data_IF_769862616673
#
_entry.id   IF_769862616673
#
_cell.length_a   1.000
_cell.length_b   1.000
_cell.length_c   1.000
_cell.angle_alpha   90.00
_cell.angle_beta   90.00
_cell.angle_gamma   90.00
#
_symmetry.space_group_name_H-M   'P 1'
#
loop_
_entity.id
_entity.type
_entity.pdbx_description
1 polymer ?
#
# COMPACT_ATOMS: atom_id res chain seq x y z
N UNK A 1 -43.99 -0.30 -21.80
CA UNK A 1 -44.91 -0.71 -22.93
C UNK A 1 -44.25 -0.72 -24.42
N UNK A 2 -43.98 0.48 -24.56
CA UNK A 2 -43.14 0.30 -25.88
C UNK A 2 -42.52 -0.86 -26.35
N UNK A 3 -41.22 -0.96 -25.91
CA UNK A 3 -39.99 -2.35 -26.12
C UNK A 3 -40.36 -3.15 -25.79
N UNK A 4 -41.79 -3.96 -25.12
CA UNK A 4 -42.17 -5.30 -25.13
C UNK A 4 -43.06 -5.36 -26.65
N UNK A 5 -43.47 -4.48 -27.11
CA UNK A 5 -44.44 -4.57 -28.82
C UNK A 5 -43.33 -4.35 -29.73
N UNK A 6 -42.23 -3.29 -29.70
CA UNK A 6 -40.91 -3.51 -30.89
C UNK A 6 -40.34 -5.05 -30.78
N UNK A 7 -40.45 -5.74 -29.60
CA UNK A 7 -39.42 -7.05 -29.64
C UNK A 7 -40.97 -8.10 -30.09
N UNK A 8 -42.25 -7.75 -29.91
CA UNK A 8 -43.02 -8.95 -30.72
C UNK A 8 -43.06 -8.35 -32.17
N UNK A 9 -42.76 -7.18 -32.49
CA UNK A 9 -42.64 -6.67 -33.73
C UNK A 9 -41.63 -7.31 -34.72
N UNK A 10 -40.59 -7.83 -34.13
CA UNK A 10 -38.97 -8.41 -34.58
C UNK A 10 -37.94 -7.67 -34.86
N UNK A 11 -38.05 -6.35 -34.49
CA UNK A 11 -37.60 -4.99 -34.60
C UNK A 11 -36.38 -4.60 -33.68
N UNK A 12 -36.65 -5.18 -32.69
CA UNK A 12 -35.60 -5.24 -31.42
C UNK A 12 -35.58 -6.70 -30.71
N UNK A 13 -34.30 -7.43 -30.83
CA UNK A 13 -34.23 -8.42 -30.22
C UNK A 13 -33.47 -8.30 -28.33
N UNK A 14 -34.34 -8.78 -27.25
CA UNK A 14 -34.29 -8.59 -25.83
C UNK A 14 -32.99 -9.30 -25.30
N UNK A 15 -31.92 -8.87 -25.03
CA UNK A 15 -31.11 -10.10 -24.38
C UNK A 15 -31.29 -9.89 -23.07
N UNK A 16 -31.90 -11.09 -22.41
CA UNK A 16 -32.08 -11.19 -20.40
C UNK A 16 -30.42 -11.09 -19.47
N UNK A 17 -29.42 -11.33 -20.17
CA UNK A 17 -28.41 -11.30 -19.68
C UNK A 17 -27.96 -10.11 -19.25
N UNK A 18 -28.15 -10.37 -17.80
CA UNK A 18 -27.83 -8.95 -16.59
C UNK A 18 -28.76 -7.63 -16.80
N UNK A 19 -29.33 -7.37 -15.22
CA UNK A 19 -29.97 -6.06 -15.13
C UNK A 19 -28.63 -4.60 -15.68
N UNK A 20 -29.02 -4.06 -16.67
CA UNK A 20 -30.68 -3.90 -16.86
C UNK A 20 -30.18 -4.06 -18.10
N UNK A 21 -31.70 -4.72 -18.76
CA UNK A 21 -32.26 -5.61 -20.23
C UNK A 21 -31.90 -4.39 -21.50
N UNK A 22 -30.25 -4.90 -21.88
CA UNK A 22 -30.21 -4.23 -23.47
C UNK A 22 -31.28 -4.32 -24.32
N UNK A 23 -31.59 -3.42 -25.48
CA UNK A 23 -32.12 -3.55 -26.33
C UNK A 23 -31.60 -3.37 -27.83
N UNK A 24 -31.63 -4.52 -29.04
CA UNK A 24 -30.60 -4.46 -29.73
C UNK A 24 -31.62 -4.93 -31.06
N UNK A 25 -31.67 -4.10 -32.27
CA UNK A 25 -32.14 -4.06 -33.63
C UNK A 25 -31.49 -5.22 -34.37
N UNK A 26 -32.50 -5.92 -34.96
CA UNK A 26 -32.57 -7.23 -35.42
C UNK A 26 -32.00 -7.65 -36.72
N UNK A 27 -31.38 -6.43 -37.67
CA UNK A 27 -31.22 -6.41 -38.47
C UNK A 27 -29.64 -5.90 -38.91
N UNK A 28 -29.09 -6.40 -38.50
CA UNK A 28 -27.15 -5.98 -38.03
C UNK A 28 -26.38 -7.01 -37.19
N UNK A 29 -26.27 -8.18 -38.82
CA UNK A 29 -25.51 -8.92 -38.81
C UNK A 29 -24.77 -9.10 -40.05
N UNK A 30 -24.35 -8.35 -40.55
CA UNK A 30 -23.17 -8.34 -41.94
C UNK A 30 -22.23 -9.94 -41.63
N UNK A 31 -21.75 -10.80 -42.76
CA UNK A 31 -20.91 -11.78 -42.09
C UNK A 31 -19.52 -10.63 -42.42
N UNK A 32 -18.61 -11.22 -41.63
CA UNK A 32 -17.32 -10.94 -41.49
C UNK A 32 -16.50 -11.24 -42.65
N UNK A 33 -16.04 -10.62 -43.48
CA UNK A 33 -14.55 -11.36 -44.72
C UNK A 33 -13.50 -11.52 -43.98
N UNK A 34 -12.63 -12.84 -44.34
CA UNK A 34 -10.86 -12.50 -44.04
C UNK A 34 -10.36 -11.53 -44.44
N UNK A 35 -10.19 -10.42 -43.08
CA UNK A 35 -9.43 -9.27 -43.10
C UNK A 35 -8.05 -9.32 -44.05
N UNK A 36 -8.16 -9.51 -44.95
CA UNK A 36 -6.46 -8.75 -45.69
C UNK A 36 -5.73 -7.66 -44.76
N UNK A 37 -4.44 -7.43 -44.15
CA UNK A 37 -3.83 -6.54 -43.80
C UNK A 37 -4.21 -5.12 -44.88
N UNK A 38 -4.67 -4.02 -44.40
CA UNK A 38 -4.18 -3.38 -45.18
C UNK A 38 -3.05 -2.36 -44.80
N UNK A 39 -3.10 -1.87 -46.34
CA UNK A 39 -1.27 -0.82 -46.29
C UNK A 39 -1.30 0.63 -45.10
N UNK A 40 -0.20 0.00 -44.10
CA UNK A 40 -0.07 1.51 -42.57
C UNK A 40 -0.14 2.96 -43.55
N UNK A 41 -1.55 3.33 -42.95
CA UNK A 41 -0.74 4.58 -42.79
C UNK A 41 0.29 5.52 -42.56
N UNK A 42 1.09 5.94 -43.40
CA UNK A 42 2.38 6.47 -42.93
C UNK A 42 2.27 7.13 -41.43
N UNK A 43 3.30 6.99 -40.90
CA UNK A 43 3.11 6.67 -39.36
C UNK A 43 3.07 8.66 -38.82
N UNK A 44 2.26 8.92 -38.32
CA UNK A 44 2.54 10.26 -37.48
C UNK A 44 3.61 10.52 -36.77
N UNK A 45 4.21 11.40 -36.75
CA UNK A 45 4.85 11.71 -36.08
C UNK A 45 4.46 12.10 -34.43
N UNK A 46 6.12 12.04 -33.78
CA UNK A 46 6.17 11.94 -32.32
C UNK A 46 5.45 13.66 -32.29
N UNK A 47 5.00 13.52 -31.05
CA UNK A 47 4.55 12.75 -30.15
C UNK A 47 2.78 12.54 -30.06
N UNK A 48 2.46 11.93 -31.43
CA UNK A 48 0.80 11.40 -31.71
C UNK A 48 0.98 10.07 -30.60
N UNK A 49 0.19 9.77 -30.15
CA UNK A 49 -0.97 8.39 -29.27
C UNK A 49 0.04 7.42 -30.14
N UNK A 50 -0.35 6.92 -30.91
CA UNK A 50 0.62 6.13 -31.71
C UNK A 50 1.47 5.59 -31.88
N UNK A 51 2.34 7.24 -31.65
CA UNK A 51 3.90 6.68 -31.81
C UNK A 51 4.85 6.61 -30.11
N UNK A 52 3.90 7.19 -29.49
CA UNK A 52 3.83 7.38 -27.65
C UNK A 52 3.57 5.50 -27.65
N UNK A 53 2.61 4.82 -28.13
CA UNK A 53 2.54 3.59 -27.93
C UNK A 53 3.30 2.75 -28.42
N UNK A 54 3.71 2.96 -29.75
CA UNK A 54 5.09 2.26 -30.52
C UNK A 54 6.09 2.57 -29.63
N UNK A 55 6.95 3.55 -29.24
CA UNK A 55 8.11 3.64 -28.03
C UNK A 55 8.18 2.68 -27.07
N UNK A 56 6.31 2.96 -26.45
CA UNK A 56 6.49 2.16 -25.40
C UNK A 56 6.32 0.80 -25.29
N UNK A 57 5.96 0.28 -26.54
CA UNK A 57 5.99 -1.08 -26.48
C UNK A 57 7.45 -1.42 -27.04
N UNK A 58 8.02 -1.21 -27.76
CA UNK A 58 9.21 -0.94 -27.77
C UNK A 58 10.73 -1.54 -26.52
N UNK A 59 9.87 -0.25 -25.59
CA UNK A 59 11.11 -0.24 -24.52
C UNK A 59 10.74 -1.67 -23.36
N UNK A 60 9.45 -2.03 -23.30
CA UNK A 60 8.53 -3.03 -22.57
C UNK A 60 9.11 -4.21 -22.90
N UNK A 61 9.04 -4.58 -24.23
CA UNK A 61 9.88 -5.44 -25.08
C UNK A 61 11.57 -5.71 -24.45
N UNK A 62 12.35 -4.57 -25.10
CA UNK A 62 13.47 -4.29 -24.70
C UNK A 62 14.01 -4.87 -22.53
N UNK A 63 12.69 -4.19 -21.61
CA UNK A 63 12.97 -4.71 -20.39
C UNK A 63 12.54 -6.37 -19.92
N UNK A 64 12.10 -7.07 -21.03
CA UNK A 64 11.83 -8.66 -20.77
C UNK A 64 10.36 -8.41 -21.02
N UNK A 65 9.73 -7.49 -21.21
CA UNK A 65 8.49 -7.99 -21.21
C UNK A 65 7.56 -8.44 -22.24
N UNK A 66 6.87 -9.51 -21.87
CA UNK A 66 5.23 -9.89 -23.05
C UNK A 66 4.56 -9.42 -23.18
N UNK A 67 4.15 -8.70 -24.79
CA UNK A 67 2.98 -7.87 -24.74
C UNK A 67 1.75 -9.26 -25.10
N UNK A 68 0.87 -9.06 -24.37
CA UNK A 68 -0.69 -10.18 -24.14
C UNK A 68 -1.24 -9.27 -24.99
N UNK A 69 -1.65 -8.06 -25.54
CA UNK A 69 -2.91 -7.33 -26.59
C UNK A 69 -2.21 -6.02 -26.55
N UNK A 70 -2.19 -5.00 -27.85
CA UNK A 70 -2.44 -4.22 -28.09
C UNK A 70 -3.52 -3.72 -28.88
N UNK A 71 -3.94 -2.12 -28.63
CA UNK A 71 -5.06 -1.63 -29.35
C UNK A 71 -4.23 -1.08 -30.42
N UNK A 72 -5.21 -1.20 -32.03
CA UNK A 72 -4.69 -0.69 -33.11
C UNK A 72 -5.66 1.44 -33.29
N UNK A 73 -4.58 2.18 -32.46
CA UNK A 73 -4.29 3.38 -32.43
C UNK A 73 -5.21 3.76 -33.87
N UNK A 74 -4.98 3.32 -34.97
CA UNK A 74 -5.23 3.66 -36.25
C UNK A 74 -6.53 3.30 -36.28
N UNK A 75 -7.16 2.20 -35.69
CA UNK A 75 -8.59 1.51 -36.22
C UNK A 75 -9.71 2.12 -35.01
N UNK A 76 -9.14 3.20 -33.63
CA UNK A 76 -9.92 3.34 -32.67
C UNK A 76 -10.79 1.88 -31.91
N UNK A 77 -9.83 1.11 -31.87
CA UNK A 77 -10.22 -0.30 -31.41
C UNK A 77 -10.89 0.07 -29.57
N UNK A 78 -11.88 -0.41 -29.25
CA UNK A 78 -12.23 -0.36 -27.70
C UNK A 78 -11.68 -1.48 -27.00
N UNK A 79 -10.65 -0.90 -26.17
CA UNK A 79 -10.00 -1.62 -25.49
C UNK A 79 -8.57 -0.56 -24.29
N UNK A 80 -8.18 -1.78 -23.30
CA UNK A 80 -6.59 -1.11 -22.88
C UNK A 80 -5.57 -1.06 -23.93
N UNK A 81 -5.25 0.13 -23.96
CA UNK A 81 -4.14 0.46 -25.04
C UNK A 81 -3.04 -0.50 -25.22
N UNK A 82 -2.79 -1.24 -24.20
CA UNK A 82 -1.19 -1.86 -24.27
C UNK A 82 -1.21 -2.63 -22.95
N UNK A 83 -1.93 -4.36 -22.90
CA UNK A 83 -1.37 -5.12 -22.11
C UNK A 83 -0.13 -6.25 -21.88
N UNK A 84 0.80 -6.19 -20.68
CA UNK A 84 1.81 -7.04 -21.43
C UNK A 84 2.19 -7.76 -19.73
N UNK A 85 2.93 -8.88 -19.83
CA UNK A 85 3.58 -9.29 -18.19
C UNK A 85 4.91 -8.86 -18.58
N UNK A 86 5.11 -7.71 -17.54
CA UNK A 86 6.38 -7.27 -16.85
C UNK A 86 6.43 -7.60 -15.79
N UNK A 87 8.24 -8.06 -15.36
CA UNK A 87 8.45 -8.70 -14.15
C UNK A 87 7.19 -9.69 -13.47
N UNK A 88 6.73 -10.59 -13.85
CA UNK A 88 5.80 -11.80 -13.82
C UNK A 88 4.82 -11.08 -13.00
N UNK A 89 4.14 -10.05 -13.73
CA UNK A 89 2.81 -9.15 -12.96
C UNK A 89 2.34 -8.68 -14.55
N UNK A 90 1.08 -9.10 -14.50
CA UNK A 90 0.42 -8.26 -15.40
C UNK A 90 0.29 -6.62 -15.42
N UNK A 91 0.51 -5.76 -16.36
CA UNK A 91 -0.04 -4.80 -16.59
C UNK A 91 -0.79 -4.31 -17.65
N UNK A 92 -1.43 -3.09 -17.05
CA UNK A 92 -2.59 -2.83 -17.86
C UNK A 92 -2.72 -1.46 -18.27
N UNK A 93 -2.44 -0.79 -19.43
CA UNK A 93 -1.50 0.64 -19.51
C UNK A 93 -2.61 1.33 -20.42
N UNK A 94 -2.80 2.58 -20.18
CA UNK A 94 -3.67 3.59 -21.16
C UNK A 94 -2.73 4.15 -21.50
N UNK A 95 -2.65 4.89 -22.64
CA UNK A 95 -1.68 5.36 -23.35
C UNK A 95 -2.27 6.65 -23.91
N UNK A 96 -1.76 7.48 -23.96
CA UNK A 96 -1.98 8.86 -24.44
C UNK A 96 -1.29 9.76 -25.24
N UNK A 97 -1.30 10.56 -26.71
CA UNK A 97 -0.41 11.38 -27.08
C UNK A 97 -0.34 13.01 -26.32
N UNK A 98 0.35 13.81 -27.28
CA UNK A 98 0.04 15.45 -27.20
C UNK A 98 -1.21 16.22 -28.19
N UNK A 99 -2.00 16.93 -27.78
CA UNK A 99 -2.11 17.65 -28.59
C UNK A 99 -2.11 18.39 -29.96
N UNK A 100 -2.23 18.28 -30.93
CA UNK A 100 -1.79 18.75 -32.40
C UNK A 100 -2.21 20.35 -32.22
N UNK A 101 -1.81 21.47 -32.45
CA UNK A 101 -1.99 22.41 -33.10
C UNK A 101 -2.99 23.26 -33.63
N UNK A 102 -2.69 22.15 -35.17
CA UNK A 102 -3.42 22.10 -35.91
C UNK A 102 -4.83 21.45 -36.04
N UNK A 103 -5.93 21.76 -37.05
CA UNK A 103 -6.65 20.89 -36.99
C UNK A 103 -6.81 19.54 -37.66
N UNK A 104 -7.17 18.72 -37.29
CA UNK A 104 -7.33 17.64 -38.24
C UNK A 104 -8.85 16.91 -39.10
N UNK A 105 -9.35 18.21 -39.35
CA UNK A 105 -10.66 17.73 -40.44
C UNK A 105 -9.79 17.88 -41.22
N UNK A 106 -10.11 17.66 -42.72
CA UNK A 106 -9.44 17.68 -44.15
C UNK A 106 -9.77 18.84 -44.77
N UNK A 107 -11.11 19.43 -44.20
CA UNK A 107 -11.89 20.71 -44.67
C UNK A 107 -10.83 21.65 -43.94
N UNK A 108 -10.06 21.67 -42.80
CA UNK A 108 -10.05 22.72 -42.12
C UNK A 108 -8.02 22.66 -41.98
N UNK A 109 -7.63 21.81 -43.16
CA UNK A 109 -6.92 21.49 -42.89
C UNK A 109 -5.45 23.26 -43.24
N UNK A 110 -4.53 23.44 -42.02
CA UNK A 110 -4.02 24.42 -41.84
C UNK A 110 -4.50 25.55 -41.20
N UNK A 111 -5.37 25.40 -40.23
CA UNK A 111 -6.05 26.21 -39.68
C UNK A 111 -5.62 25.98 -37.80
N UNK A 112 -5.38 26.57 -37.01
CA UNK A 112 -5.15 26.82 -35.86
C UNK A 112 -6.34 26.36 -34.89
N UNK A 113 -6.18 25.16 -34.31
CA UNK A 113 -7.33 25.44 -33.18
C UNK A 113 -7.37 25.74 -31.53
N UNK A 114 -8.42 26.38 -32.17
CA UNK A 114 -9.36 27.36 -31.12
C UNK A 114 -8.67 27.14 -29.69
N UNK A 115 -8.73 25.77 -28.89
CA UNK A 115 -7.78 25.65 -27.70
C UNK A 115 -6.71 25.34 -27.75
N UNK A 116 -5.90 26.20 -26.52
CA UNK A 116 -3.92 25.68 -26.81
C UNK A 116 -4.23 24.39 -26.06
N UNK A 117 -2.88 23.34 -26.57
CA UNK A 117 -2.65 22.45 -26.53
C UNK A 117 -2.53 21.87 -25.30
N UNK A 118 -2.26 22.82 -24.37
CA UNK A 118 -1.93 23.19 -22.67
C UNK A 118 -3.42 22.42 -22.26
N UNK A 119 -4.35 23.06 -22.30
CA UNK A 119 -5.97 23.01 -22.69
C UNK A 119 -6.06 21.77 -22.82
N UNK A 120 -6.01 21.36 -23.72
CA UNK A 120 -6.73 20.15 -24.29
C UNK A 120 -5.93 18.60 -23.45
N UNK A 121 -3.97 19.11 -23.22
CA UNK A 121 -3.75 18.12 -22.35
C UNK A 121 -4.24 18.12 -21.12
N UNK A 122 -4.75 18.84 -20.63
CA UNK A 122 -5.61 18.60 -19.29
C UNK A 122 -6.99 17.82 -19.36
N UNK A 123 -7.44 18.01 -21.02
CA UNK A 123 -8.56 16.69 -20.70
C UNK A 123 -8.44 15.86 -20.90
N UNK A 124 -7.55 15.48 -21.58
CA UNK A 124 -6.67 14.23 -21.90
C UNK A 124 -6.18 13.06 -21.16
N UNK A 125 -5.45 14.18 -19.82
CA UNK A 125 -5.20 13.87 -18.57
C UNK A 125 -6.08 12.98 -17.95
N UNK A 126 -7.22 13.93 -17.61
CA UNK A 126 -8.29 13.62 -16.72
C UNK A 126 -9.36 12.61 -17.29
N UNK A 127 -9.52 12.30 -18.65
CA UNK A 127 -9.47 11.39 -19.27
C UNK A 127 -9.35 10.10 -19.46
N UNK A 128 -8.04 10.07 -19.54
CA UNK A 128 -7.27 8.63 -19.09
C UNK A 128 -7.18 8.30 -17.33
N UNK A 129 -7.22 9.40 -16.46
CA UNK A 129 -7.46 9.34 -14.86
C UNK A 129 -8.66 8.22 -15.16
N UNK A 130 -9.59 8.84 -15.35
CA UNK A 130 -10.80 7.75 -15.37
C UNK A 130 -10.74 6.84 -16.24
N UNK A 131 -10.04 6.59 -17.10
CA UNK A 131 -9.42 5.07 -17.73
C UNK A 131 -9.26 4.31 -16.45
N UNK A 132 -7.90 4.40 -16.18
CA UNK A 132 -7.11 4.01 -15.10
C UNK A 132 -7.72 3.58 -13.85
N UNK A 133 -8.87 4.06 -13.41
CA UNK A 133 -9.72 3.76 -12.34
C UNK A 133 -10.70 2.77 -12.67
N UNK A 134 -10.93 2.68 -14.04
CA UNK A 134 -11.67 1.55 -14.26
C UNK A 134 -11.20 0.32 -14.66
N UNK A 135 -9.92 0.55 -15.00
CA UNK A 135 -8.53 -0.77 -15.11
C UNK A 135 -8.54 -0.75 -14.15
N UNK A 136 -8.37 -0.23 -12.90
CA UNK A 136 -7.93 -0.40 -11.52
C UNK A 136 -9.08 -1.29 -10.62
N UNK A 137 -10.44 -0.82 -10.82
CA UNK A 137 -11.76 -1.44 -10.35
C UNK A 137 -11.92 -3.07 -10.95
N UNK A 138 -11.47 -3.12 -12.07
CA UNK A 138 -11.61 -4.12 -13.34
C UNK A 138 -10.46 -5.24 -12.78
N UNK A 139 -9.17 -5.06 -12.41
CA UNK A 139 -8.16 -5.84 -12.12
C UNK A 139 -7.26 -5.17 -10.74
N UNK A 140 -7.87 -5.69 -9.75
CA UNK A 140 -7.37 -5.36 -8.76
C UNK A 140 -6.26 -5.79 -8.11
N UNK A 141 -5.28 -6.50 -8.76
CA UNK A 141 -3.84 -7.24 -8.45
C UNK A 141 -2.74 -6.63 -9.34
N UNK A 142 -2.91 -6.47 -10.07
CA UNK A 142 -2.93 -6.07 -11.61
C UNK A 142 -1.98 -4.52 -11.66
N UNK A 143 -0.69 -4.25 -12.18
CA UNK A 143 -0.59 -3.07 -12.15
C UNK A 143 -1.30 -2.19 -13.40
N UNK A 144 -1.65 -0.94 -12.79
CA UNK A 144 -2.44 -0.04 -13.75
C UNK A 144 -1.93 1.12 -14.32
N UNK A 145 -1.53 1.60 -15.28
CA UNK A 145 -0.34 2.56 -15.85
C UNK A 145 -1.46 3.29 -16.62
N UNK A 146 -0.62 4.99 -16.59
CA UNK A 146 -1.30 5.81 -17.54
C UNK A 146 0.11 6.21 -18.00
N UNK A 147 0.33 5.86 -19.25
CA UNK A 147 1.33 6.40 -20.29
C UNK A 147 1.48 7.62 -21.10
N UNK A 148 2.25 8.74 -20.60
CA UNK A 148 2.51 10.51 -21.46
C UNK A 148 3.56 10.19 -22.50
N UNK A 149 3.63 11.27 -23.47
CA UNK A 149 5.02 11.56 -23.65
C UNK A 149 5.28 12.78 -22.59
N UNK A 150 6.99 12.39 -22.86
CA UNK A 150 7.29 13.49 -21.94
C UNK A 150 7.38 14.92 -22.16
N UNK A 151 6.60 15.64 -21.61
CA UNK A 151 5.80 16.67 -22.01
C UNK A 151 6.11 18.01 -20.53
N UNK A 152 6.88 18.81 -20.51
CA UNK A 152 6.58 19.67 -19.43
C UNK A 152 5.02 19.99 -18.70
N UNK A 153 4.11 20.00 -19.18
CA UNK A 153 3.22 20.07 -18.52
C UNK A 153 2.31 18.95 -17.95
N UNK A 154 2.54 17.73 -18.57
CA UNK A 154 2.46 16.42 -18.28
C UNK A 154 2.98 16.22 -16.53
N UNK A 155 4.46 16.40 -16.82
CA UNK A 155 5.12 16.22 -15.45
C UNK A 155 4.36 17.74 -14.28
N UNK A 156 3.83 18.77 -15.23
CA UNK A 156 2.92 19.43 -13.88
C UNK A 156 1.66 19.08 -13.38
N UNK A 157 0.89 18.31 -14.39
CA UNK A 157 -0.58 17.97 -13.91
C UNK A 157 -0.26 16.71 -12.96
N UNK A 158 0.86 15.32 -13.35
CA UNK A 158 1.34 14.88 -12.57
C UNK A 158 1.77 15.33 -11.12
N UNK A 159 2.66 16.49 -11.03
CA UNK A 159 2.99 16.84 -9.86
C UNK A 159 1.63 17.04 -8.26
N UNK A 160 0.46 18.09 -9.07
CA UNK A 160 -0.02 18.33 -8.58
C UNK A 160 -1.37 16.82 -8.58
N UNK A 161 -0.99 15.92 -8.67
CA UNK A 161 -1.72 15.30 -8.20
C UNK A 161 -1.35 13.71 -7.76
N UNK A 162 -0.17 13.78 -7.76
CA UNK A 162 0.84 12.60 -7.44
C UNK A 162 0.56 11.75 -6.13
N UNK A 163 -0.09 12.30 -5.56
CA UNK A 163 -0.66 11.70 -4.01
C UNK A 163 -2.01 10.96 -4.41
N UNK A 164 -2.85 11.29 -4.95
CA UNK A 164 -3.90 10.74 -5.47
C UNK A 164 -3.40 9.21 -5.63
N UNK A 165 -2.87 9.59 -6.87
CA UNK A 165 -2.26 8.41 -8.09
C UNK A 165 -1.86 7.11 -7.27
N UNK A 166 -0.97 7.55 -6.62
CA UNK A 166 -0.37 7.02 -5.56
C UNK A 166 -0.97 5.83 -4.35
N UNK A 167 -1.90 6.57 -4.16
CA UNK A 167 -2.89 5.73 -3.00
C UNK A 167 -3.74 5.42 -4.04
N UNK A 168 -4.36 5.04 -5.29
CA UNK A 168 -4.61 4.07 -6.13
C UNK A 168 -3.99 3.53 -6.97
N UNK A 169 -3.05 3.02 -6.37
CA UNK A 169 -2.07 2.10 -7.39
C UNK A 169 -1.91 2.31 -8.46
N UNK A 170 -2.21 3.53 -9.14
CA UNK A 170 -1.46 3.80 -10.75
C UNK A 170 -0.68 4.61 -10.56
N UNK A 171 0.05 3.73 -11.65
CA UNK A 171 1.35 4.00 -12.38
C UNK A 171 1.53 5.32 -13.04
N UNK A 172 2.41 6.29 -13.24
CA UNK A 172 2.58 7.19 -14.22
C UNK A 172 3.86 7.13 -15.26
N UNK A 173 4.12 6.90 -16.24
CA UNK A 173 4.84 7.03 -16.90
C UNK A 173 5.15 7.79 -18.02
N UNK A 174 6.80 8.45 -18.39
CA UNK A 174 6.34 9.28 -19.18
C UNK A 174 7.95 8.45 -20.50
N UNK A 175 7.21 8.84 -21.67
CA UNK A 175 7.72 7.90 -22.80
C UNK A 175 8.67 9.49 -22.98
N UNK A 176 10.10 9.38 -23.55
CA UNK A 176 10.98 9.82 -24.07
C UNK A 176 10.83 10.00 -25.71
N UNK A 177 10.98 10.41 -27.23
CA UNK A 177 10.86 10.49 -27.92
C UNK A 177 12.48 9.65 -28.68
N UNK A 178 13.28 9.56 -27.71
CA UNK A 178 14.33 8.88 -27.58
C UNK A 178 14.03 7.21 -27.11
N UNK A 179 13.15 7.11 -26.92
CA UNK A 179 12.50 5.58 -26.07
C UNK A 179 12.76 5.14 -24.82
N UNK A 180 13.29 6.74 -24.29
CA UNK A 180 13.62 6.05 -22.65
C UNK A 180 11.82 6.24 -22.11
N UNK A 181 11.38 4.96 -21.33
CA UNK A 181 10.26 5.77 -20.38
C UNK A 181 10.65 5.71 -18.59
N UNK A 182 10.25 6.73 -18.23
CA UNK A 182 10.89 7.16 -16.78
C UNK A 182 9.19 6.80 -15.98
N UNK A 183 9.28 6.10 -15.29
CA UNK A 183 8.58 5.90 -14.13
C UNK A 183 8.73 7.23 -12.93
N UNK A 184 7.57 7.66 -13.34
CA UNK A 184 7.79 8.84 -12.85
C UNK A 184 6.72 8.51 -11.01
N UNK A 185 7.67 8.66 -9.89
CA UNK A 185 7.19 8.32 -8.46
C UNK A 185 6.60 9.64 -7.96
N UNK A 186 5.52 9.25 -6.86
CA UNK A 186 4.97 10.51 -6.09
C UNK A 186 6.22 11.61 -5.96
N UNK A 187 5.56 13.39 -6.75
CA UNK A 187 6.92 14.34 -6.49
C UNK A 187 7.34 14.73 -5.37
N UNK A 188 8.61 14.57 -5.37
CA UNK A 188 9.18 14.95 -3.82
C UNK A 188 8.68 14.79 -2.87
N UNK A 189 9.29 13.69 -2.36
CA UNK A 189 9.41 13.04 -0.78
C UNK A 189 9.71 14.66 -0.12
N UNK A 190 8.20 14.82 0.49
CA UNK A 190 8.39 16.54 1.71
C UNK A 190 9.72 15.87 2.36
N UNK A 191 10.35 17.55 2.77
CA UNK A 191 11.84 17.50 3.46
C UNK A 191 12.07 16.85 5.08
N UNK A 192 10.37 16.24 5.24
CA UNK A 192 10.31 15.11 6.19
C UNK A 192 10.62 13.60 6.08
N UNK A 193 10.34 13.22 5.34
CA UNK A 193 10.73 12.28 4.24
C UNK A 193 11.97 12.03 3.81
N UNK A 194 12.82 12.70 3.14
CA UNK A 194 14.20 12.80 2.86
C UNK A 194 15.26 12.61 3.98
N UNK A 195 15.45 11.26 4.37
CA UNK A 195 16.10 10.85 5.49
C UNK A 195 17.41 10.50 4.17
N UNK A 196 18.74 11.22 4.25
CA UNK A 196 19.68 10.22 3.22
C UNK A 196 20.34 8.78 3.69
N UNK A 197 20.42 8.46 5.25
CA UNK A 197 21.06 7.35 5.47
C UNK A 197 19.79 6.25 5.39
N UNK A 198 18.27 6.84 5.37
CA UNK A 198 17.48 5.80 5.21
C UNK A 198 18.21 4.45 4.34
N UNK A 199 17.87 3.19 4.69
CA UNK A 199 17.84 2.04 3.51
C UNK A 199 16.22 2.16 2.60
N UNK A 200 16.07 1.63 1.71
CA UNK A 200 15.05 1.47 0.69
C UNK A 200 13.73 1.64 1.33
N UNK A 201 13.59 0.38 2.24
CA UNK A 201 12.58 -0.02 3.43
C UNK A 201 12.28 1.01 4.13
N UNK A 202 13.41 1.77 4.43
CA UNK A 202 13.14 2.97 5.75
C UNK A 202 12.52 4.22 5.13
N UNK A 203 12.59 4.55 3.94
CA UNK A 203 12.09 5.69 3.21
C UNK A 203 10.68 5.00 2.86
N UNK A 204 10.74 3.79 2.87
CA UNK A 204 8.52 3.66 1.90
C UNK A 204 8.36 3.33 3.55
N UNK A 205 8.76 3.09 4.45
CA UNK A 205 7.93 2.59 5.68
C UNK A 205 7.76 4.41 6.15
N UNK A 206 8.74 5.56 5.94
CA UNK A 206 8.43 6.59 6.91
C UNK A 206 7.57 7.24 5.85
N UNK A 207 7.32 7.29 4.33
CA UNK A 207 6.38 7.74 3.60
C UNK A 207 5.14 7.36 4.00
N UNK A 208 4.99 5.98 4.25
CA UNK A 208 3.95 5.48 4.68
C UNK A 208 3.02 6.55 6.21
N UNK A 209 3.88 6.36 6.90
CA UNK A 209 4.07 6.90 8.37
C UNK A 209 3.65 7.92 8.43
N UNK A 210 4.05 9.26 7.61
CA UNK A 210 3.95 10.35 7.23
C UNK A 210 2.43 10.69 6.31
N UNK A 211 2.26 9.79 5.47
CA UNK A 211 0.74 9.99 4.95
C UNK A 211 -0.53 9.51 6.33
N UNK A 212 -0.09 8.74 6.99
CA UNK A 212 -0.98 8.50 7.86
C UNK A 212 -1.21 9.34 8.92
N UNK A 213 0.01 9.89 9.18
CA UNK A 213 -0.06 11.11 10.26
C UNK A 213 -0.66 12.40 9.88
N UNK A 214 -0.68 12.55 8.49
CA UNK A 214 -1.49 13.57 7.77
C UNK A 214 -2.68 13.37 7.73
N UNK A 215 -3.12 12.36 7.13
CA UNK A 215 -4.28 11.84 6.33
C UNK A 215 -5.19 11.48 7.48
N UNK A 216 -5.00 11.02 8.66
CA UNK A 216 -5.50 9.92 9.17
C UNK A 216 -5.50 10.39 10.62
N UNK A 217 -4.09 11.11 11.29
CA UNK A 217 -4.60 12.03 12.86
C UNK A 217 -4.49 13.28 12.05
N UNK A 218 -4.74 14.09 11.36
CA UNK A 218 -4.83 15.56 10.54
C UNK A 218 -3.50 16.08 11.27
N UNK A 219 -2.19 15.53 11.73
CA UNK A 219 -1.21 15.95 12.46
C UNK A 219 -0.03 16.71 11.95
N UNK A 220 0.26 17.16 12.19
CA UNK A 220 1.59 18.08 12.07
C UNK A 220 3.21 17.25 12.12
N UNK A 221 4.33 17.46 11.80
CA UNK A 221 5.55 16.07 11.62
C UNK A 221 5.83 17.32 13.26
N UNK A 222 6.46 16.11 13.98
CA UNK A 222 7.08 16.30 15.52
C UNK A 222 8.56 16.59 14.95
N UNK A 223 8.90 17.02 15.87
CA UNK A 223 11.01 16.85 16.00
C UNK A 223 11.34 15.82 16.87
N UNK A 224 13.02 15.28 15.89
CA UNK A 224 12.99 13.72 16.63
C UNK A 224 13.50 13.81 17.63
N UNK A 225 14.41 12.90 18.52
CA UNK A 225 15.30 13.05 19.22
C UNK A 225 16.24 13.87 19.21
N UNK A 226 17.18 14.81 19.94
CA UNK A 226 17.86 15.90 20.10
C UNK A 226 19.59 15.41 19.51
N UNK A 227 19.87 14.12 18.95
CA UNK A 227 20.77 14.23 18.32
C UNK A 227 20.68 14.51 17.07
N UNK A 228 19.15 13.60 16.23
CA UNK A 228 18.86 13.53 14.83
C UNK A 228 18.20 15.19 14.33
N UNK A 229 17.59 16.23 15.90
CA UNK A 229 16.75 17.23 15.52
C UNK A 229 17.62 18.48 15.11
N UNK A 230 18.90 18.38 15.19
CA UNK A 230 20.10 19.66 14.85
C UNK A 230 19.99 19.34 13.49
N UNK A 231 19.77 18.15 12.80
CA UNK A 231 20.04 18.01 10.80
C UNK A 231 18.44 18.11 10.37
N UNK A 232 17.50 17.42 11.40
CA UNK A 232 16.15 17.63 10.93
C UNK A 232 14.81 18.02 12.01
N UNK A 233 15.34 19.59 12.01
CA UNK A 233 14.29 19.75 12.76
C UNK A 233 12.78 18.97 13.13
N UNK A 234 12.37 18.70 11.97
CA UNK A 234 10.95 17.51 12.35
C UNK A 234 11.56 16.71 11.16
N UNK A 235 10.65 15.55 11.24
CA UNK A 235 10.86 14.03 10.52
C UNK A 235 8.80 13.40 10.48
N UNK A 236 9.13 12.92 9.23
CA UNK A 236 7.52 12.27 8.56
C UNK A 236 6.81 11.82 9.52
N UNK A 237 8.03 10.34 9.99
CA UNK A 237 7.65 9.24 11.38
C UNK A 237 7.42 9.84 12.52
N UNK A 238 7.51 11.19 12.83
CA UNK A 238 7.21 11.95 14.10
C UNK A 238 6.48 12.59 14.12
N UNK A 239 5.15 12.51 15.33
CA UNK A 239 4.70 12.96 16.40
C UNK A 239 5.00 13.77 16.62
N UNK A 240 4.17 15.37 16.86
CA UNK A 240 4.39 16.28 17.84
C UNK A 240 4.16 15.76 19.26
N UNK A 241 4.98 16.75 19.85
CA UNK A 241 4.98 16.75 21.19
C UNK A 241 4.11 16.73 22.02
N UNK A 242 3.21 17.98 21.64
CA UNK A 242 1.56 18.42 21.47
C UNK A 242 1.03 18.88 20.58
N UNK A 243 -0.46 18.81 20.38
CA UNK A 243 -0.94 19.89 19.16
C UNK A 243 -2.99 19.66 19.99
N UNK A 244 -3.65 20.67 19.68
CA UNK A 244 -4.72 21.16 20.68
C UNK A 244 -4.63 20.76 22.20
N UNK A 245 -3.41 21.28 22.87
CA UNK A 245 -3.73 20.85 24.15
C UNK A 245 -3.64 19.62 25.19
N UNK A 246 -3.58 19.00 24.11
CA UNK A 246 -3.19 17.34 24.27
C UNK A 246 -1.39 16.67 24.03
N UNK A 247 -1.10 16.06 25.22
CA UNK A 247 0.13 15.83 24.61
C UNK A 247 0.19 14.61 24.02
N UNK A 248 0.88 13.79 22.97
CA UNK A 248 1.23 12.85 22.33
C UNK A 248 1.08 11.57 23.77
N UNK A 249 1.38 11.31 24.55
CA UNK A 249 1.07 10.24 25.30
C UNK A 249 -0.32 10.49 26.25
N UNK A 250 -1.26 11.41 26.39
CA UNK A 250 -2.68 11.58 26.73
C UNK A 250 -3.46 11.10 25.72
N UNK A 251 -3.48 12.08 24.50
CA UNK A 251 -3.68 11.32 23.15
C UNK A 251 -3.63 9.76 22.74
N UNK A 252 -2.58 9.51 22.79
CA UNK A 252 -2.42 7.98 22.65
C UNK A 252 -1.90 8.08 20.98
N UNK A 253 -1.83 9.26 19.97
CA UNK A 253 -1.70 8.90 18.88
C UNK A 253 -1.33 7.72 17.98
N UNK A 254 -0.01 7.40 18.74
CA UNK A 254 0.81 6.19 18.63
C UNK A 254 0.51 4.53 18.56
N UNK A 255 -1.10 4.86 18.80
CA UNK A 255 -1.37 3.66 19.65
C UNK A 255 -2.62 3.24 18.75
N UNK A 256 -3.52 2.23 18.36
CA UNK A 256 -4.35 2.01 17.88
C UNK A 256 -5.67 1.78 18.51
N UNK A 257 -5.89 1.61 19.32
CA UNK A 257 -7.03 1.53 20.73
C UNK A 257 -7.11 2.56 22.20
N UNK A 258 -8.04 3.08 22.44
CA UNK A 258 -8.11 3.08 23.62
C UNK A 258 -7.60 2.46 24.58
N UNK A 259 -7.84 0.84 24.20
CA UNK A 259 -7.80 -0.48 25.21
C UNK A 259 -5.65 -0.50 25.22
N UNK A 260 -5.14 0.02 23.79
CA UNK A 260 -3.80 -0.23 23.97
C UNK A 260 -3.47 0.93 25.05
N UNK A 261 -3.95 2.38 24.71
CA UNK A 261 -3.70 3.61 25.43
C UNK A 261 -3.64 3.32 26.98
N UNK A 262 -4.60 2.81 27.64
CA UNK A 262 -5.33 2.05 28.64
C UNK A 262 -4.05 1.24 29.83
N UNK A 263 -3.74 0.33 28.89
CA UNK A 263 -2.64 -0.44 28.94
C UNK A 263 -0.99 -0.24 28.92
N UNK A 264 -1.23 0.58 28.13
CA UNK A 264 0.11 1.35 27.70
C UNK A 264 0.88 1.94 28.93
N UNK A 265 -0.61 2.62 29.46
CA UNK A 265 -0.28 3.71 30.63
C UNK A 265 0.24 2.84 31.90
N UNK A 266 -0.64 1.65 32.41
CA UNK A 266 -0.37 1.10 33.11
C UNK A 266 0.98 -0.03 33.10
N UNK A 267 1.37 -0.27 32.06
CA UNK A 267 2.72 -1.06 31.68
C UNK A 267 4.00 -0.56 32.01
N UNK A 268 3.84 1.07 31.54
CA UNK A 268 5.13 1.73 31.36
C UNK A 268 5.05 2.14 33.00
N UNK A 269 4.62 2.02 34.19
CA UNK A 269 4.64 1.64 35.24
C UNK A 269 5.30 1.06 35.49
N UNK A 270 5.09 -0.22 35.79
CA UNK A 270 5.51 -1.82 35.96
C UNK A 270 6.53 -1.52 35.06
N UNK A 271 7.15 -1.48 33.73
CA UNK A 271 8.58 -1.60 33.27
C UNK A 271 9.13 0.11 33.93
N UNK A 272 9.07 0.79 34.71
CA UNK A 272 9.71 1.94 35.28
C UNK A 272 10.00 0.70 36.63
N UNK A 273 9.41 -0.08 37.50
CA UNK A 273 10.00 -0.65 38.69
C UNK A 273 10.67 -1.82 38.20
N UNK A 274 10.69 -2.68 37.07
CA UNK A 274 11.10 -3.50 36.81
C UNK A 274 13.12 -3.32 35.93
N UNK A 275 12.69 -1.71 36.14
CA UNK A 275 14.35 -1.19 35.15
C UNK A 275 13.93 -1.89 33.54
N UNK A 276 12.85 -2.15 33.24
CA UNK A 276 12.46 -2.06 31.54
C UNK A 276 12.42 -1.54 30.83
N UNK A 277 12.79 -1.51 29.36
CA UNK A 277 12.87 -0.16 28.48
C UNK A 277 11.90 0.47 27.59
N UNK A 278 10.82 1.10 28.72
CA UNK A 278 10.02 1.98 27.33
C UNK A 278 10.34 3.14 27.47
N UNK A 279 11.35 3.54 25.78
CA UNK A 279 11.95 4.72 25.97
C UNK A 279 10.62 5.65 25.53
N UNK A 280 10.33 7.03 25.60
CA UNK A 280 9.16 7.87 25.24
C UNK A 280 8.97 7.84 24.57
N UNK A 281 10.10 8.87 23.69
CA UNK A 281 10.38 8.96 22.08
C UNK A 281 9.70 8.14 21.48
N UNK A 282 10.29 6.61 21.67
CA UNK A 282 9.92 5.55 20.91
C UNK A 282 8.61 5.30 21.12
N UNK A 283 7.86 4.62 22.26
CA UNK A 283 6.99 4.77 22.58
C UNK A 283 5.85 5.83 21.96
N UNK A 284 5.67 7.11 22.46
CA UNK A 284 4.49 7.72 21.72
C UNK A 284 4.84 9.05 20.62
N UNK A 285 5.72 8.75 20.03
CA UNK A 285 6.50 9.43 18.97
C UNK A 285 6.94 9.11 17.89
N UNK A 286 7.59 8.38 17.82
CA UNK A 286 8.40 7.38 16.33
C UNK A 286 7.27 6.56 16.30
N UNK A 287 6.69 6.62 14.88
CA UNK A 287 5.59 5.54 14.17
C UNK A 287 6.52 4.48 13.83
N UNK A 288 7.86 4.74 13.65
CA UNK A 288 8.74 3.55 12.83
C UNK A 288 9.35 2.66 14.34
N UNK A 289 9.03 2.96 15.30
CA UNK A 289 9.67 2.10 16.57
C UNK A 289 8.85 0.99 16.85
N UNK A 290 9.04 -0.28 16.91
CA UNK A 290 7.96 -1.49 17.22
C UNK A 290 7.59 -0.95 18.60
N UNK A 291 7.96 -0.23 19.59
CA UNK A 291 7.48 -0.10 21.05
C UNK A 291 5.48 -0.08 20.99
N UNK A 292 5.56 1.38 19.88
CA UNK A 292 3.74 1.41 19.64
C UNK A 292 2.78 0.27 19.37
N UNK A 293 3.51 -0.75 18.70
CA UNK A 293 2.79 -1.78 17.49
C UNK A 293 2.91 -3.20 18.46
N UNK A 294 4.10 -3.36 19.56
CA UNK A 294 3.69 -4.32 20.21
C UNK A 294 3.12 -4.50 21.74
N UNK A 295 2.72 -2.37 22.18
CA UNK A 295 2.22 -2.55 23.11
C UNK A 295 0.42 -1.98 22.26
N UNK A 296 -0.10 -2.01 21.45
CA UNK A 296 -0.47 -1.51 20.49
C UNK A 296 -1.79 -3.10 20.57
N UNK A 297 -0.74 -4.74 19.97
CA UNK A 297 -1.49 -5.48 20.23
C UNK A 297 -1.41 -6.33 21.57
N UNK A 298 -0.74 -5.98 22.67
CA UNK A 298 -0.45 -6.33 23.56
C UNK A 298 -1.93 -5.97 24.61
N UNK A 299 -1.89 -4.77 24.36
CA UNK A 299 -3.13 -3.95 24.91
C UNK A 299 -4.81 -3.88 24.74
N UNK A 300 -4.77 -4.50 22.86
CA UNK A 300 -5.50 -4.95 22.50
C UNK A 300 -6.18 -6.34 22.80
N UNK A 301 -4.96 -7.55 22.66
CA UNK A 301 -5.42 -8.91 22.83
C UNK A 301 -5.88 -8.99 24.55
N UNK A 302 -5.44 -8.16 25.29
CA UNK A 302 -5.83 -8.42 26.49
C UNK A 302 -7.06 -7.75 26.82
N UNK A 303 -7.20 -6.74 26.28
CA UNK A 303 -8.92 -6.25 26.60
C UNK A 303 -9.75 -7.55 25.68
N UNK A 304 -9.85 -7.89 25.12
CA UNK A 304 -10.43 -9.28 24.22
C UNK A 304 -9.80 -10.64 24.07
N UNK A 305 -9.86 -11.24 25.17
CA UNK A 305 -9.67 -12.60 25.51
C UNK A 305 -9.94 -13.26 24.66
N UNK A 306 -11.15 -13.40 24.33
CA UNK A 306 -11.42 -15.04 23.48
C UNK A 306 -11.08 -14.58 21.85
N UNK A 307 -11.05 -13.18 21.68
CA UNK A 307 -10.50 -13.02 20.53
C UNK A 307 -9.00 -13.10 20.40
N UNK A 308 -8.11 -12.93 20.98
CA UNK A 308 -6.72 -13.48 21.48
C UNK A 308 -6.51 -14.74 21.44
N UNK A 309 -7.12 -15.97 21.78
CA UNK A 309 -7.23 -16.85 21.96
C UNK A 309 -7.42 -17.58 20.24
N UNK A 310 -8.55 -17.07 19.73
CA UNK A 310 -8.35 -17.37 18.30
C UNK A 310 -6.89 -16.87 17.50
N UNK A 311 -7.17 -15.68 17.35
CA UNK A 311 -5.78 -15.14 17.31
C UNK A 311 -4.30 -16.07 17.16
N UNK A 312 -4.59 -16.76 18.58
CA UNK A 312 -3.33 -17.41 19.12
C UNK A 312 -3.02 -18.67 18.68
N UNK A 313 -4.31 -19.06 18.42
CA UNK A 313 -4.43 -21.04 17.79
C UNK A 313 -3.90 -20.59 16.49
N UNK A 314 -4.65 -20.09 15.85
CA UNK A 314 -4.24 -19.25 14.21
C UNK A 314 -2.95 -19.42 14.22
N UNK A 315 -2.20 -18.25 14.85
CA UNK A 315 -0.63 -18.14 14.87
C UNK A 315 0.09 -19.26 15.12
N UNK A 316 0.19 -20.16 16.04
CA UNK A 316 0.93 -21.03 16.64
C UNK A 316 0.31 -22.31 15.99
N UNK A 317 -0.85 -22.13 15.85
CA UNK A 317 -1.33 -23.74 14.76
C UNK A 317 -2.15 -24.52 16.28
N UNK A 318 -1.96 -24.36 17.46
CA UNK A 318 -1.95 -24.95 18.81
C UNK A 318 -3.78 -24.36 19.17
N UNK A 319 -4.41 -26.09 19.74
CA UNK A 319 -5.64 -25.53 20.34
C UNK A 319 -5.39 -24.49 21.61
N UNK A 320 -5.04 -23.88 21.37
CA UNK A 320 -5.12 -22.57 22.83
C UNK A 320 -6.55 -22.62 22.89
N UNK A 321 -6.69 -22.74 24.19
CA UNK A 321 -8.23 -22.15 25.24
C UNK A 321 -8.46 -21.31 25.69
N UNK A 322 -7.09 -20.96 26.39
CA UNK A 322 -6.99 -19.25 27.43
C UNK A 322 -5.42 -19.05 27.83
N UNK A 323 -5.98 -17.94 27.75
CA UNK A 323 -4.43 -17.27 28.43
C UNK A 323 -4.20 -17.73 29.94
N UNK A 324 -2.99 -17.70 30.58
CA UNK A 324 -2.65 -18.29 31.71
C UNK A 324 -1.65 -16.95 32.49
N UNK A 325 -1.22 -17.54 33.33
CA UNK A 325 -0.35 -16.67 34.30
C UNK A 325 1.30 -17.27 34.69
N UNK A 326 2.18 -16.31 34.55
CA UNK A 326 3.41 -17.05 34.97
C UNK A 326 4.03 -16.11 36.51
N UNK A 327 4.39 -16.33 37.80
CA UNK A 327 4.64 -15.40 38.56
C UNK A 327 3.36 -15.43 39.40
N UNK A 328 3.63 -14.65 40.53
CA UNK A 328 2.86 -14.46 41.94
C UNK A 328 2.05 -13.42 42.10
N UNK A 329 0.94 -12.99 42.43
CA UNK A 329 -0.10 -11.73 42.48
C UNK A 329 1.14 -11.12 43.26
N UNK A 330 1.22 -9.36 42.50
CA UNK A 330 2.49 -8.70 43.15
C UNK A 330 3.26 -8.27 43.12
N UNK A 331 4.18 -9.82 42.10
CA UNK A 331 5.13 -10.00 41.50
C UNK A 331 5.51 -8.81 40.25
N UNK A 332 6.01 -8.36 40.21
CA UNK A 332 6.46 -6.82 38.94
C UNK A 332 6.86 -7.45 37.72
N UNK A 333 7.70 -8.62 38.15
CA UNK A 333 7.51 -9.79 36.58
C UNK A 333 7.01 -10.22 36.45
N UNK A 334 5.03 -11.17 36.91
CA UNK A 334 4.27 -11.69 36.24
C UNK A 334 4.33 -11.30 34.80
N UNK A 335 4.09 -12.50 34.36
CA UNK A 335 3.46 -12.33 33.04
C UNK A 335 1.77 -12.64 32.96
N UNK A 336 1.00 -11.86 32.79
CA UNK A 336 -0.72 -12.06 32.71
C UNK A 336 -1.18 -12.40 31.54
N UNK A 337 -1.13 -12.87 31.16
CA UNK A 337 -1.66 -13.52 29.84
C UNK A 337 -0.72 -13.09 28.69
N UNK A 338 -0.40 -11.62 28.39
CA UNK A 338 0.04 -10.97 27.30
C UNK A 338 0.58 -9.69 28.02
N UNK A 339 2.31 -9.58 27.50
CA UNK A 339 2.90 -8.73 28.01
C UNK A 339 3.60 -7.83 26.90
N UNK A 340 3.62 -6.62 27.07
CA UNK A 340 4.56 -6.01 26.01
C UNK A 340 5.98 -5.80 26.50
N UNK A 341 7.53 -5.57 25.88
CA UNK A 341 8.75 -5.27 26.33
C UNK A 341 8.79 -5.81 27.66
N UNK A 342 8.60 -7.98 28.24
CA UNK A 342 8.37 -8.43 28.80
C UNK A 342 9.57 -8.81 28.79
N UNK A 343 10.41 -8.87 30.51
CA UNK A 343 11.50 -9.11 30.67
C UNK A 343 11.56 -10.06 32.03
N UNK A 344 12.25 -11.11 31.89
CA UNK A 344 12.41 -11.59 33.33
C UNK A 344 13.72 -11.16 34.43
N UNK A 345 13.41 -11.68 35.47
CA UNK A 345 14.40 -10.67 36.55
C UNK A 345 15.79 -11.23 35.78
N UNK A 346 16.88 -10.40 36.44
CA UNK A 346 18.11 -10.40 35.48
C UNK A 346 19.03 -11.38 35.58
N UNK A 347 18.99 -12.25 36.63
CA UNK A 347 19.47 -13.56 36.90
C UNK A 347 18.90 -14.88 36.62
N UNK A 348 17.33 -14.26 35.99
CA UNK A 348 16.86 -15.22 35.06
C UNK A 348 17.26 -15.12 33.23
N UNK A 349 18.04 -13.98 32.92
CA UNK A 349 18.27 -13.63 31.85
C UNK A 349 19.42 -15.06 30.97
N UNK A 350 18.57 -15.37 29.53
CA UNK A 350 19.80 -16.15 28.73
C UNK A 350 20.84 -15.65 28.63
N UNK A 351 21.65 -14.40 28.65
CA UNK A 351 22.75 -13.62 27.82
C UNK A 351 23.12 -13.08 27.08
N UNK A 352 21.90 -13.92 26.09
CA UNK A 352 21.86 -13.58 24.90
C UNK A 352 21.60 -12.43 24.40
N UNK A 353 21.44 -10.90 25.14
CA UNK A 353 20.96 -10.20 24.85
C UNK A 353 19.40 -9.91 24.46
N UNK A 354 18.79 -10.80 24.39
CA UNK A 354 17.06 -11.03 23.96
C UNK A 354 16.74 -10.60 24.70
N UNK A 355 15.98 -8.78 24.28
CA UNK A 355 15.00 -8.94 24.95
C UNK A 355 13.19 -9.34 24.42
N UNK A 356 12.28 -9.41 24.47
CA UNK A 356 10.61 -10.07 24.26
C UNK A 356 10.14 -8.39 23.81
N UNK A 357 9.81 -8.28 22.31
CA UNK A 357 9.20 -6.96 22.71
C UNK A 357 7.47 -7.26 22.83
N UNK A 358 6.81 -8.49 23.07
CA UNK A 358 6.05 -9.28 23.41
C UNK A 358 5.99 -10.46 24.06
N UNK A 359 5.43 -10.93 25.14
CA UNK A 359 5.40 -12.71 25.56
C UNK A 359 4.38 -12.83 25.92
N UNK A 360 3.64 -14.25 26.01
CA UNK A 360 2.15 -14.37 26.16
C UNK A 360 2.80 -16.15 27.01
N UNK A 361 1.59 -15.90 27.86
CA UNK A 361 1.28 -17.24 28.83
C UNK A 361 0.40 -17.93 28.04
N UNK A 362 -0.05 -19.16 27.62
CA UNK A 362 -1.26 -19.45 26.91
C UNK A 362 -1.22 -21.20 27.62
N UNK A 363 -2.45 -21.65 27.37
CA UNK A 363 -3.27 -22.89 27.74
C UNK A 363 -3.94 -23.38 26.54
N UNK A 364 -3.19 -24.85 26.31
CA UNK A 364 -3.70 -25.44 25.52
C UNK A 364 -4.69 -26.72 26.16
N UNK A 365 -5.36 -27.67 25.24
CA UNK A 365 -5.93 -28.34 26.09
C UNK A 365 -5.10 -29.51 26.83
N UNK A 366 -3.95 -29.92 26.38
CA UNK A 366 -3.04 -30.94 26.53
C UNK A 366 -1.49 -30.08 27.67
N UNK A 367 -1.11 -28.71 27.46
CA UNK A 367 0.08 -28.25 28.05
C UNK A 367 0.02 -26.42 28.17
N UNK A 368 0.98 -26.00 28.91
CA UNK A 368 1.12 -24.53 29.35
C UNK A 368 2.25 -24.35 28.49
N UNK A 369 2.00 -22.94 27.62
CA UNK A 369 2.90 -22.31 26.80
C UNK A 369 3.40 -20.77 27.26
N UNK A 370 4.98 -20.55 27.38
CA UNK A 370 5.30 -19.51 26.97
C UNK A 370 5.49 -19.42 25.76
N UNK A 371 4.67 -18.21 25.22
CA UNK A 371 5.17 -17.34 23.79
C UNK A 371 6.09 -16.33 23.67
N UNK A 372 6.42 -15.91 22.78
CA UNK A 372 7.59 -14.63 23.03
C UNK A 372 8.14 -14.11 21.19
N UNK A 373 7.84 -13.44 21.40
CA UNK A 373 8.36 -12.44 19.90
C UNK A 373 9.60 -10.92 20.41
N UNK A 374 10.54 -11.85 19.47
CA UNK A 374 11.91 -10.36 19.52
C UNK A 374 12.31 -10.03 18.36
N UNK A 375 13.12 -9.26 18.12
CA UNK A 375 14.14 -9.04 16.97
C UNK A 375 15.37 -9.53 16.90
N UNK A 376 15.28 -10.16 16.00
CA UNK A 376 16.93 -10.86 16.08
C UNK A 376 17.89 -9.99 15.63
N UNK A 377 18.75 -9.55 16.00
CA UNK A 377 19.82 -8.45 15.62
C UNK A 377 21.16 -9.49 14.75
N UNK A 378 21.19 -10.15 13.99
CA UNK A 378 21.81 -10.67 12.91
C UNK A 378 21.89 -10.53 11.70
N UNK A 379 22.68 -9.56 10.93
CA UNK A 379 22.52 -10.13 9.74
C UNK A 379 23.72 -11.47 9.13
N UNK A 380 22.84 -12.62 8.56
CA UNK A 380 23.34 -13.34 7.31
C UNK A 380 22.80 -14.43 7.25
N UNK A 381 22.46 -14.40 5.46
CA UNK A 381 21.45 -15.08 5.23
C UNK A 381 21.64 -16.52 5.67
N UNK A 382 20.32 -17.05 5.58
CA UNK A 382 19.95 -18.70 6.14
C UNK A 382 19.62 -18.70 7.51
N UNK A 383 18.35 -18.75 7.99
CA UNK A 383 17.90 -19.24 9.34
C UNK A 383 16.30 -18.91 9.15
N UNK A 384 15.77 -20.24 8.51
CA UNK A 384 14.16 -19.92 9.00
C UNK A 384 14.10 -19.95 10.60
N UNK A 385 13.32 -18.41 11.01
CA UNK A 385 12.56 -18.71 12.86
C UNK A 385 12.41 -19.79 12.39
N UNK A 386 13.55 -20.39 13.78
CA UNK A 386 13.40 -21.87 14.90
C UNK A 386 12.59 -20.95 16.09
N UNK A 387 11.22 -21.59 16.16
CA UNK A 387 10.62 -21.27 16.95
C UNK A 387 10.89 -22.37 18.35
N UNK A 388 11.76 -21.57 19.76
CA UNK A 388 11.95 -22.22 20.24
C UNK A 388 10.65 -22.64 21.31
N UNK A 389 10.31 -23.70 21.40
CA UNK A 389 9.33 -24.58 22.51
C UNK A 389 10.25 -24.68 23.80
N UNK A 390 9.90 -24.27 24.89
CA UNK A 390 10.41 -24.75 25.88
C UNK A 390 9.27 -25.05 26.67
N UNK A 391 8.85 -26.19 26.83
CA UNK A 391 7.78 -27.10 27.51
C UNK A 391 8.46 -26.88 29.17
N UNK A 392 7.82 -26.23 29.76
CA UNK A 392 7.38 -25.81 31.23
C UNK A 392 6.96 -26.99 31.89
N UNK A 393 7.60 -28.32 32.11
CA UNK A 393 7.22 -29.38 32.87
C UNK A 393 6.97 -29.11 34.43
N UNK A 394 5.50 -28.80 35.06
CA UNK A 394 5.56 -28.28 36.18
C UNK A 394 5.33 -29.46 37.16
N UNK A 395 6.33 -30.53 37.29
CA UNK A 395 6.00 -31.87 38.10
C UNK A 395 7.11 -31.97 38.92
N UNK A 396 8.01 -30.89 40.00
CA UNK A 396 8.60 -30.65 41.22
C UNK A 396 7.46 -30.14 42.05
N UNK A 397 6.77 -30.61 43.20
CA UNK A 397 6.92 -29.85 44.26
C UNK A 397 5.92 -30.94 45.14
N UNK A 398 6.26 -32.32 45.49
CA UNK A 398 5.76 -33.32 46.29
C UNK A 398 6.87 -34.35 46.65
N UNK A 399 7.56 -33.50 47.61
CA UNK A 399 8.41 -35.00 48.57
C UNK A 399 9.91 -33.82 49.31
N UNK A 400 9.52 -33.38 50.37
CA UNK A 400 10.94 -33.05 51.85
C UNK A 400 9.85 -32.24 52.42
#
# INVERSE_FOLDING_TARGET
>A
MICRRLAEEGIVRRDPADSPILNRLSNAEAPVPPRRPAPSEPAKPWPWEGAVQHTLVEWLTSEGGEIVSQADTATKQRGTDVVAELDGRRVHIEVKGWPSTQCSDPRRAGEVKPTAPTVQANQWFAGAMSSALKLRQGNPRDRVVVAFPDMPRYRTLHSERAEPLHRLDIEFWLVTESGAVEIVGPTGEPPDLEVPSDSPTQRAHRAHQSSWRTEILGLPAGPPSKRVRDRYPTLGNFLPESHDGRSAADAGWNLMSDAARTYTHERVQVLARTGGLAEPDRLWRNMLSSQPLAFSIAGELRAHPQAAVAVFTELTGLPVVAFDRLGEPGDDYRLDGIEAEWSPPRDHHTGDQSGFDIAAMLVSATTRLCWSASRSSTSTASRQSRWTHNDIDTTSTQSG
#
